data_IF_900968877519
#
_entry.id   IF_900968877519
#
_cell.length_a   1.000
_cell.length_b   1.000
_cell.length_c   1.000
_cell.angle_alpha   90.00
_cell.angle_beta   90.00
_cell.angle_gamma   90.00
#
_symmetry.space_group_name_H-M   'P 1'
#
loop_
_entity.id
_entity.type
_entity.pdbx_description
1 polymer ?
#
# COMPACT_ATOMS: atom_id res chain seq x y z
N UNK A 1 7.43 -5.57 2.03
CA UNK A 1 6.69 -7.01 1.46
C UNK A 1 8.02 -8.16 1.62
N UNK A 2 9.11 -8.13 1.66
CA UNK A 2 9.85 -9.49 1.78
C UNK A 2 9.88 -9.48 2.98
N UNK A 3 9.85 -9.19 4.00
CA UNK A 3 9.31 -9.28 5.24
C UNK A 3 7.98 -10.19 5.34
N UNK A 4 6.61 -9.32 4.60
CA UNK A 4 5.54 -10.50 5.01
C UNK A 4 6.22 -12.21 4.08
N UNK A 5 6.80 -12.17 3.29
CA UNK A 5 7.15 -13.74 2.57
C UNK A 5 7.99 -14.18 3.31
N UNK A 6 9.09 -13.67 4.01
CA UNK A 6 9.93 -14.14 4.50
C UNK A 6 9.44 -14.60 5.99
N UNK A 7 8.79 -13.88 6.65
CA UNK A 7 7.79 -14.65 7.75
C UNK A 7 6.94 -15.91 8.00
N UNK A 8 6.18 -15.42 6.50
CA UNK A 8 5.40 -16.48 6.18
C UNK A 8 6.85 -17.94 5.57
N UNK A 9 7.59 -17.88 5.20
CA UNK A 9 8.28 -18.71 4.89
C UNK A 9 8.13 -19.33 3.02
N UNK A 10 7.78 -17.59 2.65
CA UNK A 10 7.12 -18.19 1.31
C UNK A 10 8.13 -17.68 0.32
N UNK A 11 8.62 -19.08 -0.65
CA UNK A 11 9.70 -18.58 -1.66
C UNK A 11 8.73 -18.46 -2.66
N UNK A 12 8.53 -17.39 -3.17
CA UNK A 12 7.80 -17.35 -4.74
C UNK A 12 8.73 -17.53 -5.94
N UNK A 13 7.95 -18.42 -6.78
CA UNK A 13 8.35 -18.00 -7.96
C UNK A 13 8.50 -16.93 -8.91
N UNK A 14 9.12 -16.00 -8.88
CA UNK A 14 8.86 -14.87 -9.46
C UNK A 14 9.09 -14.60 -11.33
N UNK A 15 7.65 -14.78 -11.66
CA UNK A 15 7.71 -15.08 -12.78
C UNK A 15 7.67 -13.35 -14.14
N UNK A 16 7.79 -12.19 -13.10
CA UNK A 16 8.26 -11.21 -13.69
C UNK A 16 8.63 -9.68 -12.40
N UNK A 17 9.46 -8.90 -12.70
CA UNK A 17 9.57 -7.65 -12.05
C UNK A 17 9.31 -6.74 -12.78
N UNK A 18 8.26 -5.77 -12.10
CA UNK A 18 7.62 -4.15 -12.66
C UNK A 18 8.13 -3.46 -11.77
N UNK A 19 8.40 -2.22 -12.03
CA UNK A 19 8.69 -0.97 -10.98
C UNK A 19 6.81 -0.46 -11.40
N UNK A 20 6.08 -0.31 -11.85
CA UNK A 20 4.83 0.27 -11.93
C UNK A 20 3.88 -0.04 -11.95
N UNK A 21 3.15 0.14 -11.38
CA UNK A 21 1.50 -0.23 -10.53
C UNK A 21 0.54 -0.59 -11.44
N UNK A 22 0.65 0.36 -12.57
CA UNK A 22 -0.65 0.29 -13.74
C UNK A 22 -0.22 -1.13 -14.29
N UNK A 23 1.51 -1.29 -14.52
CA UNK A 23 1.78 -2.19 -15.70
C UNK A 23 1.55 -3.53 -14.59
N UNK A 24 1.86 -3.75 -13.44
CA UNK A 24 1.88 -4.86 -12.89
C UNK A 24 0.35 -5.17 -12.86
N UNK A 25 -0.83 -4.44 -12.82
CA UNK A 25 -1.97 -4.52 -12.57
C UNK A 25 -2.41 -5.08 -13.78
N UNK A 26 -2.00 -4.84 -15.02
CA UNK A 26 -2.30 -5.39 -16.56
C UNK A 26 -1.61 -6.15 -16.68
N UNK A 27 -0.50 -7.05 -16.20
CA UNK A 27 -0.05 -8.48 -16.22
C UNK A 27 -0.87 -9.60 -15.36
N UNK A 28 -1.41 -8.87 -14.44
CA UNK A 28 -2.34 -9.91 -13.69
C UNK A 28 -3.78 -9.88 -13.98
N UNK A 29 -4.48 -8.72 -14.57
CA UNK A 29 -5.77 -8.94 -15.55
C UNK A 29 -5.34 -9.77 -16.64
N UNK A 30 -4.20 -9.77 -17.48
CA UNK A 30 -4.01 -10.20 -18.74
C UNK A 30 -3.34 -12.32 -18.25
N UNK A 31 -3.36 -12.39 -16.80
CA UNK A 31 -3.73 -13.61 -16.40
C UNK A 31 -2.18 -14.41 -16.13
N UNK A 32 -1.04 -13.36 -15.82
CA UNK A 32 0.44 -13.83 -15.68
C UNK A 32 0.60 -14.52 -14.18
N UNK A 33 -0.14 -13.99 -13.38
CA UNK A 33 0.27 -14.51 -12.19
C UNK A 33 -0.51 -13.61 -11.12
N UNK A 34 0.22 -13.26 -9.70
CA UNK A 34 -0.37 -12.71 -8.95
C UNK A 34 0.77 -11.57 -8.17
N UNK A 35 -0.32 -10.36 -8.08
CA UNK A 35 0.65 -9.53 -7.49
C UNK A 35 0.28 -9.13 -5.64
N UNK A 36 1.34 -8.76 -4.70
CA UNK A 36 0.94 -8.26 -3.51
C UNK A 36 0.77 -6.67 -3.89
N UNK A 37 -0.01 -5.75 -3.17
CA UNK A 37 -0.18 -4.23 -3.19
C UNK A 37 -1.05 -4.28 -2.24
N UNK A 38 -0.69 -2.60 -2.24
CA UNK A 38 -1.12 -1.80 -0.82
C UNK A 38 -3.13 -1.62 -1.01
N UNK A 39 -3.80 -1.80 -0.07
CA UNK A 39 -5.26 -2.18 -0.19
C UNK A 39 -5.69 -0.60 -1.08
N UNK A 40 -5.11 0.53 -0.98
CA UNK A 40 -4.98 1.29 -1.19
C UNK A 40 -5.28 1.59 -3.24
N UNK A 41 -4.51 0.29 -3.76
CA UNK A 41 -4.77 0.09 -4.98
C UNK A 41 -6.22 -0.32 -5.70
N UNK A 42 -7.02 -0.68 -4.37
CA UNK A 42 -8.47 -1.35 -4.87
C UNK A 42 -9.37 0.15 -5.81
N UNK A 43 -8.79 1.52 -5.44
CA UNK A 43 -9.29 2.71 -5.66
C UNK A 43 -8.95 2.66 -7.59
N UNK A 44 -7.94 2.38 -7.87
CA UNK A 44 -7.24 1.99 -9.67
C UNK A 44 -7.18 0.98 -10.15
N UNK A 45 -7.64 -0.26 -9.62
CA UNK A 45 -7.69 -1.36 -10.25
C UNK A 45 -8.65 -1.72 -11.08
N UNK A 46 -7.89 -2.07 -12.55
CA UNK A 46 -8.70 -2.33 -13.20
C UNK A 46 -9.81 -3.20 -13.43
N UNK A 47 -11.00 -3.30 -13.76
CA UNK A 47 -11.99 -4.33 -13.71
C UNK A 47 -11.30 -5.88 -13.99
N UNK A 48 -12.38 -6.88 -13.42
CA UNK A 48 -11.65 -8.07 -13.26
C UNK A 48 -10.70 -8.81 -12.32
N UNK A 49 -10.19 -8.17 -11.53
CA UNK A 49 -9.01 -8.32 -10.68
C UNK A 49 -9.72 -8.51 -9.37
N UNK A 50 -9.50 -9.76 -8.90
CA UNK A 50 -10.08 -9.69 -7.32
C UNK A 50 -8.81 -9.34 -6.54
N UNK A 51 -9.53 -8.94 -5.54
CA UNK A 51 -8.59 -8.20 -4.26
C UNK A 51 -8.68 -9.48 -2.71
N UNK A 52 -7.43 -9.94 -2.34
CA UNK A 52 -7.83 -10.66 -1.51
C UNK A 52 -6.64 -9.89 0.01
N UNK A 53 -7.81 -9.54 0.56
CA UNK A 53 -6.92 -9.09 2.09
C UNK A 53 -5.69 -10.03 2.44
N UNK A 54 -4.51 -9.28 2.79
CA UNK A 54 -3.59 -10.42 3.53
C UNK A 54 -4.02 -10.23 5.06
N UNK A 55 -3.60 -11.11 5.93
CA UNK A 55 -3.82 -11.05 7.08
C UNK A 55 -2.55 -11.70 8.04
N UNK A 56 -1.92 -10.90 9.26
CA UNK A 56 -1.69 -11.66 10.16
C UNK A 56 -0.28 -10.50 10.25
N UNK A 57 1.06 -10.78 10.55
CA UNK A 57 2.24 -10.02 11.12
C UNK A 57 3.00 -9.57 9.52
N UNK A 58 3.45 -8.42 9.49
CA UNK A 58 3.73 -7.77 8.28
C UNK A 58 2.97 -7.80 6.99
N UNK A 59 1.45 -8.11 7.25
CA UNK A 59 0.33 -8.00 6.06
C UNK A 59 0.22 -6.35 6.14
N UNK A 60 0.69 -5.52 7.28
CA UNK A 60 0.33 -3.65 6.99
C UNK A 60 1.79 -3.43 7.24
N UNK A 61 2.04 -1.84 6.60
CA UNK A 61 3.24 -1.08 7.38
C UNK A 61 2.66 0.19 7.57
N UNK A 62 3.34 1.06 8.46
CA UNK A 62 3.38 2.14 8.88
C UNK A 62 3.41 3.18 7.64
N UNK A 63 2.15 4.36 7.53
CA UNK A 63 2.40 5.48 6.24
C UNK A 63 2.60 6.81 6.99
N UNK A 64 4.14 7.01 6.91
CA UNK A 64 4.57 8.45 8.02
C UNK A 64 4.53 9.74 6.69
N UNK A 65 4.42 10.90 7.48
CA UNK A 65 4.39 12.38 7.11
C UNK A 65 6.23 12.87 7.79
N UNK A 66 7.05 13.23 7.23
CA UNK A 66 7.79 14.21 7.51
C UNK A 66 8.42 15.82 6.71
N UNK A 67 8.33 16.65 7.27
CA UNK A 67 9.18 18.21 7.38
C UNK A 67 9.42 18.41 8.29
N UNK A 68 10.44 19.33 7.81
CA UNK A 68 11.66 20.29 8.24
C UNK A 68 10.64 21.09 9.05
N UNK A 69 10.74 21.27 10.73
CA UNK A 69 9.96 21.87 11.67
C UNK A 69 10.91 23.28 11.94
N UNK A 70 12.29 23.63 11.07
CA UNK A 70 12.42 25.17 11.07
C UNK A 70 11.78 25.98 10.09
N UNK A 71 10.93 25.38 9.46
CA UNK A 71 10.46 26.16 7.72
C UNK A 71 9.14 26.47 8.87
N UNK A 72 8.76 27.79 8.81
CA UNK A 72 6.90 28.03 8.95
C UNK A 72 6.34 28.00 8.08
N UNK A 73 5.37 27.19 7.36
CA UNK A 73 4.33 26.62 6.81
C UNK A 73 3.21 26.50 7.02
N UNK A 74 2.12 27.56 7.19
CA UNK A 74 0.91 27.47 7.26
C UNK A 74 -0.26 26.54 6.90
N UNK A 75 -0.18 25.92 5.32
CA UNK A 75 -0.55 25.27 4.68
C UNK A 75 -0.04 23.84 4.94
N UNK A 76 0.71 23.76 5.58
CA UNK A 76 1.41 22.16 5.80
C UNK A 76 1.11 21.86 7.20
N UNK A 77 0.78 22.85 8.01
CA UNK A 77 0.51 22.59 9.61
C UNK A 77 -1.23 22.42 9.53
N UNK A 78 -1.91 23.14 8.25
CA UNK A 78 -3.31 22.93 8.06
C UNK A 78 -3.49 21.64 7.68
N UNK A 79 -2.70 20.94 6.90
CA UNK A 79 -2.59 20.07 5.98
C UNK A 79 -2.39 19.17 7.54
N UNK A 80 -1.33 18.56 7.95
CA UNK A 80 -0.81 17.76 9.24
C UNK A 80 -2.41 17.62 10.15
N UNK A 81 -2.79 18.82 10.48
CA UNK A 81 -4.04 19.09 11.47
C UNK A 81 -5.36 18.01 10.68
N UNK A 82 -5.51 18.13 9.11
CA UNK A 82 -6.24 17.59 8.67
C UNK A 82 -6.12 16.02 8.69
N UNK A 83 -5.18 15.14 8.33
CA UNK A 83 -4.82 14.18 8.59
C UNK A 83 -4.92 14.07 9.98
N UNK A 84 -4.27 14.74 10.94
CA UNK A 84 -4.94 13.91 12.31
C UNK A 84 -6.31 13.80 12.63
N UNK A 85 -6.71 14.61 12.02
CA UNK A 85 -8.32 14.26 12.82
C UNK A 85 -9.09 13.25 11.91
N UNK A 86 -8.60 13.15 10.64
CA UNK A 86 -9.14 12.02 9.30
C UNK A 86 -8.59 10.30 10.48
N UNK A 87 -7.33 10.54 10.94
CA UNK A 87 -6.79 9.14 11.79
C UNK A 87 -7.56 9.23 13.06
N UNK A 88 -8.12 9.78 13.79
CA UNK A 88 -9.06 9.66 14.78
C UNK A 88 -10.08 9.20 14.53
N UNK A 89 -10.88 9.28 13.17
CA UNK A 89 -11.91 8.68 12.98
C UNK A 89 -11.71 7.25 12.06
N UNK A 90 -10.96 6.84 11.78
CA UNK A 90 -10.72 5.82 11.35
C UNK A 90 -9.63 4.38 12.22
N UNK A 91 -9.75 4.76 13.53
CA UNK A 91 -9.16 3.74 14.01
C UNK A 91 -10.05 2.95 14.85
N UNK A 92 -10.01 1.24 13.63
CA UNK A 92 -10.50 0.18 14.39
C UNK A 92 -10.36 0.40 16.43
N UNK A 93 -11.85 -0.08 16.85
CA UNK A 93 -11.56 -0.52 18.09
C UNK A 93 -11.12 -1.83 18.54
#
# INVERSE_FOLDING_TARGET
MNNFLEYHNIAPHVVQRTRDLQTMLALVAAGVGIAIVPESTAYIAPEGIDMLPLTGPYASWDVGMYWNPALADPMRDLFIGMVQTAESVNRPQ
#
